data_IF_393615716251
#
_entry.id   IF_393615716251
#
_cell.length_a   1.000
_cell.length_b   1.000
_cell.length_c   1.000
_cell.angle_alpha   90.00
_cell.angle_beta   90.00
_cell.angle_gamma   90.00
#
_symmetry.space_group_name_H-M   'P 1'
#
loop_
_entity.id
_entity.type
_entity.pdbx_description
1 polymer ?
#
# COMPACT_ATOMS: atom_id res chain seq x y z
N UNK A 1 -18.77 -27.23 38.00
CA UNK A 1 -17.76 -26.09 38.21
C UNK A 1 -17.21 -26.29 36.82
N UNK A 2 -18.11 -25.58 35.62
CA UNK A 2 -17.24 -25.83 34.22
C UNK A 2 -17.14 -24.16 34.52
N UNK A 3 -15.75 -23.90 34.08
CA UNK A 3 -15.31 -22.68 34.05
C UNK A 3 -15.48 -22.42 32.12
N UNK A 4 -16.59 -21.37 31.70
CA UNK A 4 -17.11 -20.88 30.67
C UNK A 4 -15.86 -20.25 30.07
N UNK A 5 -14.80 -20.85 28.93
CA UNK A 5 -13.81 -20.59 27.77
C UNK A 5 -15.04 -19.62 27.34
N UNK A 6 -14.89 -18.19 26.99
CA UNK A 6 -15.45 -17.88 26.11
C UNK A 6 -15.55 -16.17 25.75
N UNK A 7 -14.42 -15.55 26.07
CA UNK A 7 -14.53 -14.39 25.98
C UNK A 7 -13.00 -14.12 25.42
N UNK A 8 -11.89 -14.60 25.65
CA UNK A 8 -10.35 -14.28 25.20
C UNK A 8 -10.09 -14.94 24.03
N UNK A 9 -10.77 -15.88 23.14
CA UNK A 9 -10.40 -16.94 21.80
C UNK A 9 -11.09 -15.61 20.85
N UNK A 10 -11.58 -14.67 21.46
CA UNK A 10 -12.11 -13.15 20.62
C UNK A 10 -11.48 -12.24 20.62
N UNK A 11 -10.20 -12.16 21.24
CA UNK A 11 -8.90 -11.60 20.89
C UNK A 11 -8.60 -10.85 19.39
N UNK A 12 -9.69 -9.94 18.98
CA UNK A 12 -9.83 -9.72 17.71
C UNK A 12 -8.23 -9.20 17.42
N UNK A 13 -7.58 -9.62 17.30
CA UNK A 13 -6.01 -8.82 16.73
C UNK A 13 -6.26 -7.93 15.89
N UNK A 14 -6.32 -6.82 16.48
CA UNK A 14 -6.00 -5.31 15.78
C UNK A 14 -5.32 -5.43 14.27
N UNK A 15 -6.18 -5.45 13.43
CA UNK A 15 -5.40 -5.13 12.24
C UNK A 15 -4.54 -4.35 12.05
N UNK A 16 -3.19 -4.38 11.62
CA UNK A 16 -1.74 -3.83 11.61
C UNK A 16 -1.91 -2.14 10.68
N UNK A 17 -2.41 -2.46 9.77
CA UNK A 17 -2.40 -1.80 8.77
C UNK A 17 -3.14 -0.58 8.77
N UNK A 18 -4.12 -0.11 9.60
CA UNK A 18 -4.60 1.27 10.20
C UNK A 18 -3.69 2.18 10.61
N UNK A 19 -2.66 1.42 11.28
CA UNK A 19 -1.45 2.35 11.80
C UNK A 19 -0.99 3.07 10.77
N UNK A 20 -0.05 2.11 9.70
CA UNK A 20 0.69 1.74 8.46
C UNK A 20 -0.40 3.38 7.83
N UNK A 21 -1.39 3.36 7.41
CA UNK A 21 -1.70 4.32 6.63
C UNK A 21 -1.96 5.58 7.56
N UNK A 22 -2.88 5.65 8.65
CA UNK A 22 -2.32 7.13 9.42
C UNK A 22 -0.86 7.38 9.41
N UNK A 23 0.05 6.68 9.78
CA UNK A 23 1.81 6.88 9.65
C UNK A 23 2.13 7.11 8.01
N UNK A 24 2.00 6.61 6.72
CA UNK A 24 2.05 6.65 5.53
C UNK A 24 1.65 7.92 4.61
N UNK A 25 0.54 8.67 5.17
CA UNK A 25 0.12 10.07 5.01
C UNK A 25 1.06 10.93 5.46
N UNK A 26 1.16 10.90 6.77
CA UNK A 26 2.31 12.07 7.24
C UNK A 26 3.91 11.96 6.77
N UNK A 27 4.03 10.97 6.90
CA UNK A 27 5.33 10.23 6.12
C UNK A 27 6.00 11.01 5.12
N UNK A 28 4.68 10.75 3.71
CA UNK A 28 4.55 11.29 2.67
C UNK A 28 4.91 12.87 2.49
N UNK A 29 4.19 13.27 3.45
CA UNK A 29 4.38 15.14 3.56
C UNK A 29 5.22 15.43 3.92
N UNK A 30 5.90 14.48 5.18
CA UNK A 30 6.78 14.97 5.60
C UNK A 30 8.15 14.92 4.70
N UNK A 31 8.31 14.14 3.51
CA UNK A 31 9.10 13.54 3.06
C UNK A 31 9.17 14.93 1.83
N UNK A 32 7.79 15.34 1.36
CA UNK A 32 7.55 16.52 0.27
C UNK A 32 8.40 17.49 1.23
N UNK A 33 7.39 18.45 2.36
CA UNK A 33 7.85 19.53 2.98
C UNK A 33 9.32 19.14 3.40
N UNK A 34 10.10 18.75 3.61
CA UNK A 34 11.95 18.48 3.76
C UNK A 34 12.21 17.91 2.53
N UNK A 35 12.17 18.27 1.47
CA UNK A 35 12.25 18.07 0.67
C UNK A 35 13.43 16.76 0.74
N UNK A 36 13.00 15.55 0.81
CA UNK A 36 13.44 14.29 0.71
C UNK A 36 12.35 13.34 0.41
N UNK A 37 12.51 13.66 -1.14
CA UNK A 37 11.88 12.50 -2.37
C UNK A 37 11.80 11.03 -1.87
N UNK A 38 12.92 10.58 -1.43
CA UNK A 38 12.65 9.43 -1.18
C UNK A 38 11.89 8.69 -0.01
N UNK A 39 11.64 9.67 0.94
CA UNK A 39 11.17 9.49 2.37
C UNK A 39 9.27 10.02 1.76
N UNK A 40 9.54 10.71 0.95
CA UNK A 40 7.98 10.43 0.38
C UNK A 40 7.28 9.68 -0.38
N UNK A 41 8.06 8.91 -1.31
CA UNK A 41 8.21 7.65 -1.73
C UNK A 41 7.60 6.38 -0.80
N UNK A 42 8.85 6.40 -0.09
CA UNK A 42 8.76 5.44 1.05
C UNK A 42 6.76 5.28 1.92
N UNK A 43 6.33 6.91 2.78
CA UNK A 43 5.58 6.94 2.88
C UNK A 43 3.97 6.60 2.05
N UNK A 44 4.10 7.14 0.68
CA UNK A 44 3.17 6.52 -0.37
C UNK A 44 2.79 4.58 -0.47
N UNK A 45 4.38 4.00 -0.48
CA UNK A 45 4.60 2.82 -0.32
C UNK A 45 3.61 2.42 0.30
N UNK A 46 4.05 2.61 1.98
CA UNK A 46 3.71 2.09 3.12
C UNK A 46 1.90 2.32 2.83
N UNK A 47 1.53 3.56 2.83
CA UNK A 47 -0.29 3.71 3.09
C UNK A 47 -0.49 2.94 2.01
N UNK A 48 0.09 2.70 0.48
CA UNK A 48 -0.51 2.02 -0.61
C UNK A 48 -0.64 0.73 -0.42
N UNK A 49 0.52 -0.08 0.21
CA UNK A 49 0.70 -1.73 1.03
C UNK A 49 -0.74 -1.92 1.67
N UNK A 50 -0.43 -1.10 2.66
CA UNK A 50 -1.79 -1.38 3.86
C UNK A 50 -2.74 -1.13 3.02
N UNK A 51 -3.59 -0.14 2.16
CA UNK A 51 -4.48 -0.30 1.54
C UNK A 51 -5.27 -1.27 1.25
N UNK A 52 -4.01 -2.03 0.18
CA UNK A 52 -4.32 -3.48 -0.51
C UNK A 52 -4.41 -4.18 1.00
N UNK A 53 -3.14 -4.44 1.96
CA UNK A 53 -3.19 -5.39 3.15
C UNK A 53 -5.02 -5.27 3.81
N UNK A 54 -5.53 -4.05 4.39
CA UNK A 54 -6.67 -4.43 4.43
C UNK A 54 -7.92 -4.88 3.53
N UNK A 55 -7.96 -4.51 2.24
CA UNK A 55 -8.27 -4.90 1.06
C UNK A 55 -8.77 -6.39 1.25
N UNK A 56 -7.42 -7.19 1.34
CA UNK A 56 -7.21 -8.46 1.18
C UNK A 56 -7.64 -9.34 2.43
N UNK A 57 -7.31 -8.62 3.73
CA UNK A 57 -7.61 -9.04 5.50
C UNK A 57 -9.29 -8.87 5.32
N UNK A 58 -9.69 -7.97 4.81
CA UNK A 58 -11.55 -7.96 4.73
C UNK A 58 -12.01 -8.73 3.74
N UNK A 59 -11.18 -9.75 3.03
CA UNK A 59 -11.99 -10.06 2.19
C UNK A 59 -12.43 -9.76 0.65
N UNK A 60 -11.86 -8.54 0.67
CA UNK A 60 -12.71 -7.83 -0.59
C UNK A 60 -12.20 -8.01 -1.85
N UNK A 61 -10.89 -8.20 -1.47
CA UNK A 61 -10.10 -9.23 -2.97
C UNK A 61 -9.59 -10.22 -2.75
N UNK A 62 -9.41 -11.09 -4.14
CA UNK A 62 -8.94 -12.51 -3.96
C UNK A 62 -7.88 -12.49 -4.18
N UNK A 63 -7.14 -11.73 -4.97
CA UNK A 63 -5.71 -11.81 -6.04
C UNK A 63 -5.27 -10.52 -5.51
N UNK A 64 -4.06 -10.18 -4.52
CA UNK A 64 -3.37 -9.27 -3.96
C UNK A 64 -2.88 -8.33 -5.02
N UNK A 65 -2.04 -9.32 -6.09
CA UNK A 65 -1.42 -8.73 -7.42
C UNK A 65 -2.51 -7.92 -8.34
N UNK A 66 -3.90 -8.28 -8.46
CA UNK A 66 -4.77 -7.37 -9.13
C UNK A 66 -4.78 -6.01 -7.99
N UNK A 67 -4.68 -6.24 -6.64
CA UNK A 67 -5.43 -5.06 -6.29
C UNK A 67 -3.97 -3.70 -5.42
N UNK A 68 -2.73 -4.57 -5.63
CA UNK A 68 -1.78 -3.48 -6.24
C UNK A 68 -1.88 -3.21 -7.26
N UNK A 69 -2.12 -3.95 -8.33
CA UNK A 69 -1.99 -3.60 -10.28
C UNK A 69 -3.24 -2.69 -9.98
N UNK A 70 -4.18 -2.75 -9.81
CA UNK A 70 -4.94 -1.44 -9.53
C UNK A 70 -5.23 -0.42 -9.16
N UNK A 71 -4.37 -0.21 -7.83
CA UNK A 71 -4.23 0.38 -6.58
C UNK A 71 -2.93 1.31 -7.46
N UNK A 72 -1.46 0.74 -8.35
CA UNK A 72 -0.74 1.18 -9.27
C UNK A 72 -1.42 2.44 -10.32
N UNK A 73 -2.32 1.57 -10.98
CA UNK A 73 -2.54 2.33 -11.93
C UNK A 73 -3.36 3.55 -11.20
N UNK A 74 -3.94 3.69 -10.17
CA UNK A 74 -4.64 4.96 -9.75
C UNK A 74 -3.60 5.95 -8.90
N UNK A 75 -3.18 5.46 -8.45
CA UNK A 75 -1.80 6.21 -8.30
C UNK A 75 -0.72 6.96 -9.35
N UNK A 76 -0.78 6.44 -10.40
CA UNK A 76 -0.20 6.56 -11.99
C UNK A 76 -1.04 7.68 -12.80
N UNK A 77 -2.31 7.60 -12.82
CA UNK A 77 -3.20 8.59 -12.80
C UNK A 77 -4.06 9.48 -12.00
N UNK A 78 -3.80 9.42 -10.93
CA UNK A 78 -3.46 10.78 -9.83
C UNK A 78 -2.72 11.59 -9.98
N UNK A 79 -0.82 10.74 -9.69
CA UNK A 79 0.06 11.60 -9.95
C UNK A 79 0.41 12.36 -11.56
N UNK A 80 -0.04 11.48 -12.67
CA UNK A 80 0.15 12.34 -14.28
C UNK A 80 -0.98 13.51 -13.85
N UNK A 81 -2.06 13.41 -13.29
CA UNK A 81 -2.95 14.55 -13.02
C UNK A 81 -2.41 15.82 -12.29
N UNK A 82 -1.48 15.20 -11.12
CA UNK A 82 -0.89 16.84 -10.42
C UNK A 82 0.48 17.22 -11.35
N UNK A 83 1.13 16.32 -11.88
CA UNK A 83 2.43 16.54 -12.88
C UNK A 83 2.20 17.33 -14.12
N UNK A 84 1.26 16.94 -14.92
CA UNK A 84 0.81 17.20 -15.97
C UNK A 84 -0.38 18.40 -16.39
N UNK A 85 -1.31 18.92 -15.34
CA UNK A 85 -2.28 19.73 -15.42
C UNK A 85 -1.38 20.97 -14.90
N UNK A 86 -2.55 22.06 -15.03
CA UNK A 86 -2.13 23.12 -14.38
C UNK A 86 -2.60 23.62 -13.01
N UNK A 87 -2.65 22.08 -12.26
CA UNK A 87 -2.08 22.12 -10.45
C UNK A 87 -0.93 22.69 -10.55
N UNK A 88 -0.14 22.16 -11.11
CA UNK A 88 1.47 22.55 -11.27
C UNK A 88 2.01 21.62 -9.96
N UNK A 89 1.92 21.21 -9.59
CA UNK A 89 2.01 19.97 -8.30
C UNK A 89 3.04 19.41 -8.70
N UNK A 90 4.23 19.49 -9.36
CA UNK A 90 5.06 19.06 -10.25
C UNK A 90 5.86 17.65 -9.58
N UNK A 91 6.58 18.80 -8.18
CA UNK A 91 7.43 17.49 -7.01
C UNK A 91 6.21 15.94 -6.54
N UNK A 92 4.82 16.50 -6.49
CA UNK A 92 4.26 15.70 -5.82
C UNK A 92 3.20 15.09 -6.39
N UNK A 93 3.42 14.92 -8.32
CA UNK A 93 3.43 14.19 -8.74
C UNK A 93 4.30 12.94 -9.31
N UNK A 94 5.15 13.86 -9.31
CA UNK A 94 6.31 12.87 -9.84
C UNK A 94 6.75 11.77 -8.71
N UNK A 95 6.33 12.38 -6.85
CA UNK A 95 6.07 11.35 -5.73
C UNK A 95 5.62 10.27 -5.97
N UNK A 96 4.15 10.87 -6.40
CA UNK A 96 3.20 9.42 -6.69
C UNK A 96 3.08 8.72 -7.78
N UNK A 97 3.73 9.23 -9.05
CA UNK A 97 4.13 8.24 -10.10
C UNK A 97 5.48 7.20 -9.87
N UNK A 98 6.66 8.03 -8.79
CA UNK A 98 7.24 7.00 -8.56
C UNK A 98 6.99 5.57 -7.55
N UNK A 99 5.72 5.93 -6.63
CA UNK A 99 5.36 4.61 -5.79
C UNK A 99 4.52 4.38 -6.90
N UNK A 100 3.78 4.38 -7.39
CA UNK A 100 3.21 3.80 -8.73
C UNK A 100 3.76 2.79 -9.19
N UNK A 101 4.78 3.09 -10.09
CA UNK A 101 6.18 2.71 -10.52
C UNK A 101 6.64 1.12 -9.31
N UNK A 102 7.17 1.66 -8.42
CA UNK A 102 7.35 1.18 -7.36
C UNK A 102 6.53 -0.44 -6.69
N UNK A 103 5.30 0.35 -6.63
CA UNK A 103 4.06 -0.33 -6.30
C UNK A 103 4.33 -1.59 -7.48
N UNK A 104 3.87 -1.06 -8.78
CA UNK A 104 3.79 -2.37 -9.81
C UNK A 104 5.31 -3.40 -9.77
N UNK A 105 6.37 -2.93 -9.67
CA UNK A 105 7.19 -3.60 -9.59
C UNK A 105 7.13 -4.59 -8.95
N UNK A 106 6.96 -4.25 -7.35
CA UNK A 106 6.89 -4.97 -6.30
C UNK A 106 5.46 -6.23 -6.46
N UNK A 107 4.66 -5.55 -6.96
CA UNK A 107 3.45 -6.95 -7.51
C UNK A 107 4.34 -7.83 -8.18
N UNK A 108 4.74 -7.21 -9.53
CA UNK A 108 5.37 -8.70 -10.54
C UNK A 108 6.93 -8.80 -10.04
N UNK A 109 7.52 -8.69 -8.77
CA UNK A 109 8.39 -9.25 -8.34
C UNK A 109 8.20 -10.09 -7.20
N UNK A 110 6.69 -10.09 -6.37
CA UNK A 110 6.31 -10.93 -5.41
C UNK A 110 5.49 -12.26 -6.14
N UNK A 111 4.67 -11.66 -7.49
CA UNK A 111 4.00 -13.20 -8.57
C UNK A 111 5.39 -13.95 -8.81
N UNK A 112 6.37 -12.93 -9.44
CA UNK A 112 7.57 -14.60 -9.86
C UNK A 112 8.41 -15.29 -8.29
N UNK A 113 8.10 -14.21 -7.63
CA UNK A 113 8.94 -15.31 -6.42
C UNK A 113 7.81 -16.27 -5.62
N UNK A 114 6.48 -15.53 -5.51
CA UNK A 114 5.27 -16.93 -5.21
C UNK A 114 5.05 -17.75 -6.30
N UNK A 115 5.24 -17.64 -7.24
CA UNK A 115 4.73 -19.12 -8.77
C UNK A 115 5.90 -19.77 -8.05
N UNK A 116 7.16 -19.29 -7.96
CA UNK A 116 8.37 -20.10 -7.67
C UNK A 116 8.38 -21.38 -6.86
N UNK A 117 7.41 -21.14 -5.54
CA UNK A 117 7.30 -21.93 -4.34
C UNK A 117 6.35 -22.53 -4.59
N UNK A 118 5.35 -22.53 -5.70
CA UNK A 118 3.95 -23.26 -5.71
C UNK A 118 4.56 -24.63 -6.49
N UNK A 119 5.57 -24.63 -7.59
CA UNK A 119 6.05 -25.38 -8.39
C UNK A 119 6.95 -26.72 -7.60
N UNK A 120 7.49 -26.67 -6.65
CA UNK A 120 8.28 -27.49 -5.84
C UNK A 120 7.58 -27.98 -5.00
N UNK A 121 6.15 -28.27 -4.93
CA UNK A 121 5.19 -28.82 -4.15
C UNK A 121 4.47 -30.14 -4.98
#
# INVERSE_FOLDING_TARGET
>A
MDEAPGLSDQYRTASPWPVFIALGIPISELGLLFGLFPLAVGGLLLFGGSVVGILKESGYVTSTIRAVTALAVVFLAFGAGLAFTDIALVTRGYAVIAAAILLAVGGVVFELFVREQRQTF
#
